data_IF_344529238910
#
_entry.id   IF_344529238910
#
_cell.length_a   1.000
_cell.length_b   1.000
_cell.length_c   1.000
_cell.angle_alpha   90.00
_cell.angle_beta   90.00
_cell.angle_gamma   90.00
#
_symmetry.space_group_name_H-M   'P 1'
#
loop_
_entity.id
_entity.type
_entity.pdbx_description
1 polymer ?
#
# COMPACT_ATOMS: atom_id res chain seq x y z
N UNK A 1 -9.96 17.62 -10.50
CA UNK A 1 -10.32 15.95 -9.63
C UNK A 1 -9.67 16.62 -8.25
N UNK A 2 -10.76 17.12 -7.53
CA UNK A 2 -10.36 16.84 -6.05
C UNK A 2 -10.57 15.16 -5.64
N UNK A 3 -9.31 15.03 -4.42
CA UNK A 3 -9.80 13.69 -3.80
C UNK A 3 -10.53 13.85 -2.56
N UNK A 4 -11.79 13.84 -2.41
CA UNK A 4 -12.00 14.36 -1.53
C UNK A 4 -11.55 13.69 -0.11
N UNK A 5 -11.18 12.05 -0.03
CA UNK A 5 -10.59 11.48 1.08
C UNK A 5 -9.33 10.82 0.27
N UNK A 6 -8.72 11.16 -0.46
CA UNK A 6 -7.51 10.39 -1.16
C UNK A 6 -6.18 11.14 -1.17
N UNK A 7 -5.23 10.24 -0.96
CA UNK A 7 -3.79 10.71 -1.09
C UNK A 7 -3.12 10.77 -2.62
N UNK A 8 -2.57 12.48 -2.83
CA UNK A 8 -1.72 12.40 -3.73
C UNK A 8 -0.05 12.89 -3.99
N UNK A 9 0.41 11.48 -3.59
CA UNK A 9 2.08 11.56 -3.61
C UNK A 9 3.28 10.87 -4.14
N UNK A 10 4.46 10.97 -4.51
CA UNK A 10 5.01 10.46 -5.03
C UNK A 10 5.82 9.19 -3.78
N UNK A 11 6.14 8.26 -4.37
CA UNK A 11 6.98 7.19 -3.82
C UNK A 11 7.53 7.52 -2.19
N UNK A 12 8.64 8.01 -2.38
CA UNK A 12 9.36 8.23 -0.99
C UNK A 12 8.46 8.30 -0.13
N UNK A 13 7.59 9.44 -0.80
CA UNK A 13 6.32 10.16 0.93
C UNK A 13 5.21 9.54 0.64
N UNK A 14 4.86 8.54 0.04
CA UNK A 14 4.26 7.53 0.36
C UNK A 14 4.70 6.16 1.39
N UNK A 15 5.97 5.77 1.13
CA UNK A 15 6.84 5.41 2.17
C UNK A 15 7.19 5.64 3.64
N UNK A 16 6.94 7.18 3.40
CA UNK A 16 7.22 8.02 4.90
C UNK A 16 5.84 7.90 5.91
N UNK A 17 4.93 8.15 4.65
CA UNK A 17 3.60 8.02 5.37
C UNK A 17 3.13 6.94 5.68
N UNK A 18 3.54 5.26 5.09
CA UNK A 18 3.48 4.20 5.50
C UNK A 18 4.32 3.80 6.88
N UNK A 19 5.20 4.40 6.95
CA UNK A 19 6.22 4.31 8.24
C UNK A 19 5.44 4.79 9.59
N UNK A 20 5.03 5.93 9.65
CA UNK A 20 4.51 6.44 10.14
C UNK A 20 3.00 5.78 10.58
N UNK A 21 2.48 5.47 9.48
CA UNK A 21 0.87 4.26 9.97
C UNK A 21 1.26 3.41 10.48
N UNK A 22 2.65 2.85 10.61
CA UNK A 22 3.23 1.33 11.02
C UNK A 22 3.83 1.57 12.30
N UNK A 23 4.29 2.96 12.99
CA UNK A 23 4.95 3.64 14.50
C UNK A 23 3.23 3.05 15.41
N UNK A 24 2.27 3.48 14.62
CA UNK A 24 1.16 3.82 15.45
C UNK A 24 0.04 2.40 15.18
N UNK A 25 0.33 1.40 14.54
CA UNK A 25 0.55 0.64 14.80
C UNK A 25 -1.03 -0.26 14.12
N UNK A 26 -0.71 0.81 12.80
CA UNK A 26 -1.73 -0.05 11.89
C UNK A 26 -1.00 -1.32 10.66
N UNK A 27 -1.21 -2.26 10.61
CA UNK A 27 -1.07 -3.24 10.47
C UNK A 27 -1.20 -4.10 8.59
N UNK A 28 -2.34 -3.04 8.43
CA UNK A 28 -3.00 -3.21 7.00
C UNK A 28 -2.88 -2.43 6.34
N UNK A 29 -3.05 -2.21 5.22
CA UNK A 29 -3.27 -0.68 4.43
C UNK A 29 -3.83 -1.33 3.09
N UNK A 30 -4.94 -0.79 2.53
CA UNK A 30 -5.71 -1.45 0.81
C UNK A 30 -5.28 0.50 0.51
N UNK A 31 -5.35 -0.12 -1.13
CA UNK A 31 -5.27 1.08 -1.87
C UNK A 31 -6.72 0.43 -2.98
N UNK A 32 -6.66 2.49 -3.58
CA UNK A 32 -8.22 2.19 -4.38
C UNK A 32 -7.01 2.96 -5.80
N UNK A 33 -7.03 2.44 -6.76
CA UNK A 33 -6.37 3.01 -7.73
C UNK A 33 -7.21 3.55 -8.87
N UNK A 34 -8.65 3.89 -8.57
CA UNK A 34 -10.12 4.51 -9.74
C UNK A 34 -10.04 5.74 -10.01
N UNK A 35 -9.41 6.46 -8.86
CA UNK A 35 -8.79 8.14 -9.07
C UNK A 35 -7.41 8.54 -9.75
N UNK A 36 -6.63 7.54 -9.85
CA UNK A 36 -5.35 7.85 -10.28
C UNK A 36 -5.12 8.46 -11.52
N UNK A 37 -4.16 9.24 -12.00
CA UNK A 37 -3.96 9.66 -13.30
C UNK A 37 -3.06 8.80 -14.40
N UNK A 38 -2.65 7.86 -13.64
CA UNK A 38 -1.64 6.40 -14.30
C UNK A 38 -2.55 5.05 -14.52
N UNK A 39 -2.12 4.72 -15.50
CA UNK A 39 -2.44 3.09 -15.66
C UNK A 39 -1.96 2.32 -14.10
N UNK A 40 -3.52 1.67 -14.00
CA UNK A 40 -3.08 0.91 -12.23
C UNK A 40 -1.88 0.22 -12.50
N UNK A 41 -1.57 -0.57 -14.04
CA UNK A 41 -0.52 -1.51 -14.12
C UNK A 41 0.93 -0.83 -13.76
N UNK A 42 1.27 0.50 -13.81
CA UNK A 42 2.38 1.18 -14.19
C UNK A 42 2.51 1.35 -12.36
N UNK A 43 1.27 1.52 -11.90
CA UNK A 43 1.33 2.27 -9.99
C UNK A 43 1.87 1.22 -9.66
N UNK A 44 1.13 -0.40 -10.00
CA UNK A 44 1.32 -1.55 -9.47
C UNK A 44 2.92 -2.12 -9.64
N UNK A 45 3.66 -1.51 -10.88
CA UNK A 45 5.27 -1.85 -11.12
C UNK A 45 5.83 -1.24 -10.25
N UNK A 46 5.28 0.08 -10.02
CA UNK A 46 6.22 1.42 -9.26
C UNK A 46 6.24 1.01 -7.57
N UNK A 47 5.16 0.12 -7.43
CA UNK A 47 5.01 -0.31 -5.81
C UNK A 47 5.85 -1.65 -5.52
N UNK A 48 5.72 -2.43 -6.69
CA UNK A 48 6.58 -3.43 -6.58
C UNK A 48 8.39 -3.42 -6.17
N UNK A 49 8.75 -2.41 -7.71
CA UNK A 49 10.07 -2.61 -7.52
C UNK A 49 10.55 -1.23 -5.79
N UNK A 50 9.48 -0.03 -5.60
CA UNK A 50 9.92 0.78 -4.59
C UNK A 50 9.05 0.58 -3.53
N UNK A 51 7.48 0.56 -3.36
CA UNK A 51 7.31 0.38 -2.00
C UNK A 51 7.39 -0.74 -1.41
N UNK A 52 6.92 -1.71 -2.05
CA UNK A 52 6.87 -2.87 -1.01
C UNK A 52 8.40 -3.34 -0.82
N UNK A 53 9.36 -3.50 -1.50
CA UNK A 53 10.51 -3.75 -0.40
C UNK A 53 10.48 -3.43 0.48
N UNK A 54 10.05 -1.87 1.23
CA UNK A 54 10.18 -1.40 2.36
C UNK A 54 8.98 -1.97 3.83
N UNK A 55 8.22 -2.49 3.13
CA UNK A 55 6.94 -3.04 3.25
C UNK A 55 7.03 -4.33 3.68
N UNK A 56 8.33 -5.38 3.82
CA UNK A 56 8.09 -6.91 2.90
C UNK A 56 6.41 -7.64 3.58
N UNK A 57 6.18 -8.31 3.15
CA UNK A 57 4.97 -9.64 3.72
C UNK A 57 5.32 -10.47 4.61
N UNK A 58 5.24 -10.09 6.05
CA UNK A 58 4.91 -11.48 6.97
C UNK A 58 3.78 -12.47 6.40
N UNK A 59 4.95 -13.44 6.24
CA UNK A 59 4.63 -14.44 5.49
C UNK A 59 4.18 -15.25 6.62
N UNK A 60 3.08 -15.33 7.21
CA UNK A 60 2.18 -15.85 8.52
C UNK A 60 1.57 -17.15 7.03
N UNK A 61 2.09 -18.40 6.72
CA UNK A 61 1.32 -19.30 5.83
C UNK A 61 1.28 -20.14 7.04
N UNK A 62 -0.27 -19.82 7.62
CA UNK A 62 -1.29 -20.83 8.49
C UNK A 62 -1.96 -21.27 7.45
N UNK A 63 -1.77 -22.32 7.56
CA UNK A 63 -2.27 -23.60 6.96
C UNK A 63 -3.16 -24.44 8.24
N UNK A 64 -4.15 -23.40 8.43
CA UNK A 64 -4.66 -24.60 9.74
C UNK A 64 -5.92 -23.34 10.02
N UNK A 65 -6.79 -22.65 9.19
CA UNK A 65 -7.93 -22.33 9.80
C UNK A 65 -8.90 -22.36 8.55
N UNK A 66 -10.11 -23.32 8.87
CA UNK A 66 -11.05 -23.11 8.06
C UNK A 66 -11.93 -22.05 7.92
N UNK A 67 -12.12 -21.65 6.85
CA UNK A 67 -13.17 -20.55 6.27
C UNK A 67 -14.22 -20.40 6.88
N UNK A 68 -15.09 -19.68 7.95
CA UNK A 68 -16.13 -19.72 8.56
C UNK A 68 -16.97 -18.80 7.47
#
# INVERSE_FOLDING_TARGET
MRIHSGLRVGRNRLIDYLGGLQQLGVNHVAFTLKASRRPATEVLQEFAEFVLPAFPSNLIINSDRPVQ
#
